data_IF_611837970494
#
_entry.id   IF_611837970494
#
_cell.length_a   1.000
_cell.length_b   1.000
_cell.length_c   1.000
_cell.angle_alpha   90.00
_cell.angle_beta   90.00
_cell.angle_gamma   90.00
#
_symmetry.space_group_name_H-M   'P 1'
#
loop_
_entity.id
_entity.type
_entity.pdbx_description
1 polymer ?
#
# COMPACT_ATOMS: atom_id res chain seq x y z
N UNK A 1 8.63 -12.17 -0.68
CA UNK A 1 8.13 -11.00 -0.75
C UNK A 1 6.43 -11.60 -0.72
N UNK A 2 5.88 -11.95 -0.73
CA UNK A 2 4.19 -12.50 -0.58
C UNK A 2 4.04 -12.65 0.75
N UNK A 3 4.65 -13.61 1.38
CA UNK A 3 4.83 -13.52 3.09
C UNK A 3 5.21 -12.52 3.83
N UNK A 4 5.88 -11.36 3.53
CA UNK A 4 6.23 -10.17 3.96
C UNK A 4 4.86 -9.50 3.74
N UNK A 5 4.32 -9.19 2.62
CA UNK A 5 3.22 -8.51 2.41
C UNK A 5 2.38 -8.96 3.33
N UNK A 6 2.13 -9.96 3.62
CA UNK A 6 0.75 -10.75 4.31
C UNK A 6 1.14 -10.21 5.84
N UNK A 7 2.35 -10.54 6.22
CA UNK A 7 2.90 -10.12 7.59
C UNK A 7 2.46 -9.10 8.02
N UNK A 8 3.28 -7.87 6.97
CA UNK A 8 3.04 -6.54 7.83
C UNK A 8 1.95 -5.79 7.51
N UNK A 9 0.70 -6.57 7.25
CA UNK A 9 -0.43 -6.44 6.84
C UNK A 9 -1.14 -6.86 8.35
N UNK A 10 -1.08 -7.81 8.84
CA UNK A 10 -1.87 -8.83 9.72
C UNK A 10 -0.62 -9.01 10.99
N UNK A 11 0.26 -8.74 11.10
CA UNK A 11 1.30 -8.73 12.15
C UNK A 11 0.89 -10.43 13.41
N UNK A 12 0.57 -11.17 12.30
CA UNK A 12 0.48 -12.97 12.78
C UNK A 12 1.21 -14.21 12.19
N UNK A 13 2.16 -14.48 12.68
CA UNK A 13 2.67 -15.65 11.59
C UNK A 13 1.34 -16.80 10.67
N UNK A 14 0.99 -17.08 11.52
CA UNK A 14 -0.22 -18.39 11.27
C UNK A 14 -1.19 -17.45 9.99
N UNK A 15 -1.92 -16.65 10.39
CA UNK A 15 -3.17 -15.84 9.32
C UNK A 15 -1.67 -15.51 8.18
N UNK A 16 -0.74 -15.07 8.34
CA UNK A 16 0.16 -14.84 7.00
C UNK A 16 0.06 -16.19 5.92
N UNK A 17 0.62 -16.96 6.33
CA UNK A 17 0.65 -18.32 6.04
C UNK A 17 -0.51 -18.55 5.41
N UNK A 18 -1.84 -18.72 5.83
CA UNK A 18 -2.51 -19.16 5.36
C UNK A 18 -3.31 -18.01 4.31
N UNK A 19 -3.00 -17.16 4.58
CA UNK A 19 -3.47 -16.05 3.34
C UNK A 19 -2.67 -16.31 1.94
N UNK A 20 -1.06 -16.21 2.53
CA UNK A 20 -0.51 -16.95 0.97
C UNK A 20 -0.80 -18.04 0.39
N UNK A 21 -1.33 -19.06 0.87
CA UNK A 21 -1.76 -20.16 0.83
C UNK A 21 -3.05 -20.38 -0.01
N UNK A 22 -3.33 -19.24 0.35
CA UNK A 22 -5.16 -19.23 0.09
C UNK A 22 -5.14 -18.40 -1.80
N UNK A 23 -3.83 -16.91 -1.53
CA UNK A 23 -3.44 -16.48 -2.59
C UNK A 23 -3.27 -17.62 -3.84
N UNK A 24 -2.24 -18.20 -3.13
CA UNK A 24 -1.68 -19.37 -4.62
C UNK A 24 -2.78 -20.22 -4.50
N UNK A 25 -3.60 -20.52 -4.09
CA UNK A 25 -5.04 -21.06 -4.51
C UNK A 25 -5.65 -20.42 -5.89
N UNK A 26 -5.84 -19.46 -5.21
CA UNK A 26 -7.21 -18.16 -5.47
C UNK A 26 -6.00 -17.89 -7.08
N UNK A 27 -4.74 -17.27 -7.76
CA UNK A 27 -3.96 -17.60 -8.26
C UNK A 27 -4.42 -18.78 -9.65
N UNK A 28 -3.99 -19.76 -8.86
CA UNK A 28 -4.00 -20.95 -9.93
C UNK A 28 -5.69 -21.19 -10.33
N UNK A 29 -6.40 -21.21 -9.60
CA UNK A 29 -7.65 -20.87 -9.98
C UNK A 29 -8.61 -19.92 -10.61
N UNK A 30 -7.93 -19.06 -11.09
CA UNK A 30 -7.89 -17.50 -11.80
C UNK A 30 -6.97 -17.81 -13.59
N UNK A 31 -5.93 -18.85 -13.54
CA UNK A 31 -5.39 -19.08 -14.38
C UNK A 31 -5.92 -20.43 -15.01
N UNK A 32 -6.02 -21.08 -16.01
CA UNK A 32 -6.96 -19.68 -17.23
C UNK A 32 -8.30 -19.24 -16.63
N UNK A 33 -8.81 -18.18 -17.33
CA UNK A 33 -8.87 -17.78 -18.42
C UNK A 33 -7.99 -16.67 -18.31
N UNK A 34 -7.41 -16.02 -17.09
CA UNK A 34 -6.28 -14.97 -16.77
C UNK A 34 -5.15 -15.30 -17.47
N UNK A 35 -4.44 -14.01 -17.80
CA UNK A 35 -2.63 -14.47 -18.68
C UNK A 35 -1.86 -13.16 -17.75
N UNK A 36 -1.85 -13.40 -16.58
CA UNK A 36 -1.04 -11.91 -16.00
C UNK A 36 0.60 -12.07 -16.11
N UNK A 37 0.83 -10.80 -16.93
CA UNK A 37 2.41 -10.46 -17.05
C UNK A 37 2.55 -9.27 -16.61
N UNK A 38 3.79 -9.06 -15.14
CA UNK A 38 4.50 -10.30 -14.57
C UNK A 38 3.44 -11.13 -13.92
N UNK A 39 3.47 -12.08 -13.63
CA UNK A 39 2.79 -13.61 -12.73
C UNK A 39 2.98 -12.78 -11.34
N UNK A 40 4.24 -12.17 -10.82
CA UNK A 40 4.48 -12.02 -9.61
C UNK A 40 3.84 -10.59 -8.63
N UNK A 41 4.20 -10.04 -9.83
CA UNK A 41 2.56 -8.71 -9.46
C UNK A 41 1.13 -9.18 -9.13
N UNK A 42 0.54 -10.24 -9.77
CA UNK A 42 -0.67 -10.64 -9.71
C UNK A 42 -0.87 -11.25 -8.56
N UNK A 43 0.24 -12.35 -8.28
CA UNK A 43 0.28 -13.03 -7.04
C UNK A 43 0.28 -12.11 -5.72
N UNK A 44 1.22 -11.22 -5.89
CA UNK A 44 1.14 -9.81 -4.84
C UNK A 44 -0.45 -9.41 -4.52
N UNK A 45 -0.64 -8.68 -5.70
CA UNK A 45 -2.00 -8.18 -5.38
C UNK A 45 -2.88 -9.14 -4.94
N UNK A 46 -3.00 -9.76 -4.90
CA UNK A 46 -3.88 -11.09 -4.06
C UNK A 46 -3.77 -11.23 -3.15
N UNK A 47 -2.42 -11.93 -2.56
CA UNK A 47 -2.00 -11.63 -1.74
C UNK A 47 -2.71 -10.63 -0.40
N UNK A 48 -1.88 -9.26 -1.20
CA UNK A 48 -2.35 -8.33 -0.41
C UNK A 48 -3.98 -7.75 -0.19
N UNK A 49 -4.87 -7.98 -0.98
CA UNK A 49 -6.44 -8.01 -1.08
C UNK A 49 -7.17 -8.96 -0.09
N UNK A 50 -6.32 -10.14 -0.11
CA UNK A 50 -6.81 -11.33 1.16
C UNK A 50 -6.24 -11.07 2.38
N UNK A 51 -5.03 -10.42 2.79
CA UNK A 51 -4.41 -9.90 4.00
C UNK A 51 -5.43 -8.85 4.07
N UNK A 52 -5.54 -7.93 3.61
CA UNK A 52 -6.49 -7.10 4.06
C UNK A 52 -7.86 -7.40 4.37
N UNK A 53 -8.21 -8.38 3.44
CA UNK A 53 -9.73 -8.90 4.08
C UNK A 53 -9.71 -9.77 5.53
N UNK A 54 -8.83 -10.40 6.11
CA UNK A 54 -8.81 -11.23 6.86
C UNK A 54 -8.52 -10.06 7.85
N UNK A 55 -7.18 -8.95 7.77
CA UNK A 55 -7.28 -7.63 8.52
C UNK A 55 -8.52 -7.10 8.98
N UNK A 56 -9.66 -6.82 7.88
CA UNK A 56 -10.84 -5.90 8.34
C UNK A 56 -11.92 -7.12 9.26
N UNK A 57 -11.54 -8.30 8.88
CA UNK A 57 -12.51 -9.37 9.63
C UNK A 57 -11.44 -9.51 10.88
N UNK A 58 -10.63 -9.19 11.06
CA UNK A 58 -10.03 -9.61 12.97
C UNK A 58 -9.74 -8.24 13.79
N UNK A 59 -10.55 -7.26 12.74
CA UNK A 59 -10.45 -5.92 13.47
C UNK A 59 -11.15 -5.34 14.87
N UNK A 60 -11.10 -6.39 15.72
CA UNK A 60 -12.10 -6.73 16.82
C UNK A 60 -10.87 -6.48 17.88
N UNK A 61 -9.69 -7.07 17.40
CA UNK A 61 -8.11 -7.31 18.33
C UNK A 61 -7.05 -6.55 17.53
N UNK A 62 -6.67 -5.19 18.48
CA UNK A 62 -5.44 -4.59 18.47
C UNK A 62 -5.09 -4.04 17.03
N UNK A 63 -5.56 -3.02 16.73
CA UNK A 63 -4.27 -2.07 15.42
C UNK A 63 -3.13 -1.52 15.93
N UNK A 64 -2.25 -2.47 15.43
CA UNK A 64 -0.46 -2.37 15.53
C UNK A 64 0.27 -2.54 14.70
N UNK A 65 -0.13 -3.08 13.92
CA UNK A 65 0.53 -3.51 13.05
C UNK A 65 1.39 -2.27 11.85
N UNK A 66 2.43 -2.60 10.93
CA UNK A 66 2.87 -1.78 10.36
C UNK A 66 1.92 -1.06 8.98
N UNK A 67 0.98 -1.81 8.73
CA UNK A 67 -0.19 -1.49 8.04
C UNK A 67 -0.72 -0.53 8.58
N UNK A 68 -1.03 -0.70 9.81
CA UNK A 68 -2.00 0.54 10.57
C UNK A 68 -1.52 2.00 10.74
N UNK A 69 -0.05 1.91 10.58
CA UNK A 69 0.37 3.05 10.84
C UNK A 69 1.01 3.61 9.33
N UNK A 70 0.96 3.08 8.64
CA UNK A 70 1.47 3.60 7.28
C UNK A 70 0.27 4.15 6.47
N UNK A 71 -1.36 3.33 7.51
CA UNK A 71 -2.56 3.80 6.62
C UNK A 71 -2.58 5.15 7.74
N UNK A 72 -2.61 5.34 9.24
CA UNK A 72 -2.92 6.91 9.76
C UNK A 72 -2.03 7.73 9.11
N UNK A 73 -0.23 7.25 8.37
CA UNK A 73 0.05 8.17 7.98
C UNK A 73 -0.60 9.18 6.63
N UNK A 74 -1.16 8.31 6.07
CA UNK A 74 -1.67 8.40 4.91
C UNK A 74 -3.32 9.40 5.30
N UNK A 75 -3.92 9.26 5.89
CA UNK A 75 -5.35 9.58 6.60
C UNK A 75 -4.57 11.27 7.14
N UNK A 76 -3.84 11.17 7.96
CA UNK A 76 -3.78 12.76 8.57
C UNK A 76 -2.72 13.48 7.56
N UNK A 77 -2.14 12.63 6.51
CA UNK A 77 -1.89 13.61 5.40
C UNK A 77 -2.83 14.41 4.72
N UNK A 78 -3.99 13.59 4.44
CA UNK A 78 -5.10 13.66 3.38
C UNK A 78 -6.27 13.96 4.40
N UNK A 79 -6.29 14.05 5.34
CA UNK A 79 -7.19 14.42 6.44
C UNK A 79 -7.45 15.83 6.62
N UNK A 80 -7.48 16.86 5.67
CA UNK A 80 -8.37 17.83 6.40
C UNK A 80 -9.75 18.45 5.99
N UNK A 81 -10.26 19.03 6.68
CA UNK A 81 -12.00 19.58 7.24
C UNK A 81 -12.51 19.53 5.79
N UNK A 82 -12.13 18.82 4.37
CA UNK A 82 -12.40 18.95 3.21
C UNK A 82 -13.36 17.97 2.83
N UNK A 83 -13.95 17.43 2.63
CA UNK A 83 -15.26 16.44 1.90
C UNK A 83 -14.28 15.75 0.95
N UNK A 84 -14.08 14.38 0.63
CA UNK A 84 -13.86 14.15 -0.26
C UNK A 84 -15.26 14.05 -1.16
N UNK A 85 -15.39 14.84 -2.04
CA UNK A 85 -16.54 14.64 -2.80
C UNK A 85 -17.14 12.88 -2.95
N UNK A 86 -18.35 12.53 -2.50
CA UNK A 86 -18.42 11.32 -2.59
C UNK A 86 -18.51 10.33 -4.21
N UNK A 87 -17.77 11.52 -5.20
CA UNK A 87 -18.28 10.85 -6.47
C UNK A 87 -16.93 10.21 -7.39
N UNK A 88 -15.97 10.88 -6.69
CA UNK A 88 -14.76 9.65 -7.87
C UNK A 88 -14.44 8.57 -7.75
N UNK A 89 -15.03 7.44 -8.97
CA UNK A 89 -14.49 6.32 -9.11
C UNK A 89 -13.45 5.77 -8.29
N UNK A 90 -13.29 4.56 -7.97
CA UNK A 90 -11.87 3.84 -7.34
C UNK A 90 -11.15 3.73 -8.50
N UNK A 91 -11.49 3.46 -9.82
CA UNK A 91 -11.01 3.34 -10.59
C UNK A 91 -10.05 4.81 -11.23
N UNK A 92 -10.43 5.98 -10.84
CA UNK A 92 -10.57 6.94 -11.73
C UNK A 92 -9.22 7.41 -10.76
N UNK A 93 -9.74 7.56 -9.18
CA UNK A 93 -8.56 7.87 -8.00
C UNK A 93 -7.47 6.56 -8.40
N UNK A 94 -7.48 5.55 -8.74
CA UNK A 94 -6.61 4.90 -8.75
C UNK A 94 -5.35 5.34 -10.35
N UNK A 95 -5.99 5.67 -11.45
CA UNK A 95 -5.28 5.92 -12.31
C UNK A 95 -4.41 7.91 -12.06
N UNK A 96 -5.30 8.27 -11.19
CA UNK A 96 -4.95 9.73 -11.00
C UNK A 96 -3.08 9.51 -10.02
N UNK A 97 -3.19 8.54 -9.27
CA UNK A 97 -2.39 7.95 -7.82
C UNK A 97 -1.00 7.52 -9.08
N UNK A 98 -1.64 6.47 -9.93
CA UNK A 98 -0.40 6.29 -10.85
C UNK A 98 -0.01 7.13 -11.48
N UNK A 99 -0.47 8.32 -11.90
CA UNK A 99 -0.12 9.62 -12.60
C UNK A 99 0.77 10.16 -11.85
N UNK A 100 0.98 10.06 -10.54
CA UNK A 100 1.30 11.13 -9.54
C UNK A 100 2.67 10.15 -9.02
N UNK A 101 2.41 8.99 -9.32
CA UNK A 101 3.68 8.12 -8.63
C UNK A 101 4.89 8.32 -10.00
N UNK A 102 3.93 8.22 -11.22
CA UNK A 102 5.47 8.81 -12.39
C UNK A 102 5.63 9.79 -12.46
N UNK A 103 5.26 10.83 -11.27
CA UNK A 103 5.60 12.19 -11.26
C UNK A 103 7.25 12.69 -10.22
N UNK A 104 7.64 11.12 -9.81
CA UNK A 104 8.57 10.91 -8.56
C UNK A 104 9.59 10.40 -9.11
N UNK A 105 10.75 10.73 -8.60
CA UNK A 105 11.97 10.48 -9.03
C UNK A 105 11.89 8.67 -8.31
N UNK A 106 12.56 7.92 -9.19
CA UNK A 106 12.75 6.05 -9.14
C UNK A 106 12.81 5.55 -7.57
N UNK A 107 13.71 6.38 -6.69
CA UNK A 107 14.02 6.32 -5.65
C UNK A 107 12.63 6.52 -4.25
N UNK A 108 12.20 8.24 -5.04
CA UNK A 108 11.37 8.02 -3.78
C UNK A 108 9.96 7.37 -4.33
N UNK A 109 9.56 7.40 -5.22
CA UNK A 109 8.83 5.82 -5.57
C UNK A 109 8.38 4.61 -5.40
N UNK A 110 9.65 4.14 -5.07
CA UNK A 110 10.18 2.95 -4.53
C UNK A 110 10.17 3.29 -3.33
N UNK A 111 10.47 3.87 -2.59
CA UNK A 111 10.41 4.05 -1.08
C UNK A 111 8.63 4.38 -0.73
N UNK A 112 8.19 5.09 -1.62
CA UNK A 112 6.43 5.74 -1.10
C UNK A 112 6.05 3.70 -1.29
N UNK A 113 5.92 3.29 -2.77
CA UNK A 113 5.48 1.92 -2.87
C UNK A 113 6.26 0.78 -1.58
N UNK A 114 7.00 0.79 -1.04
CA UNK A 114 7.62 0.03 0.15
C UNK A 114 6.49 0.26 0.87
N UNK A 115 6.38 1.46 1.31
CA UNK A 115 5.99 2.06 2.81
C UNK A 115 4.56 1.83 2.53
N UNK A 116 3.56 2.48 1.19
CA UNK A 116 1.61 2.30 1.24
C UNK A 116 1.37 1.00 0.59
N UNK A 117 2.19 0.66 -0.27
CA UNK A 117 1.75 -0.75 -0.89
C UNK A 117 2.20 -1.78 -0.23
N UNK A 118 3.32 -2.06 0.15
CA UNK A 118 4.02 -3.24 0.88
C UNK A 118 4.16 -2.96 2.44
N UNK A 119 3.67 -2.35 2.92
CA UNK A 119 3.77 -2.19 4.25
C UNK A 119 5.49 -1.97 5.15
N UNK A 120 6.10 -2.01 4.30
CA UNK A 120 7.38 -2.35 5.06
C UNK A 120 7.35 -0.83 6.68
N UNK A 121 8.38 -1.19 7.27
CA UNK A 121 8.78 -0.33 8.37
C UNK A 121 9.96 0.49 7.63
N UNK A 122 9.78 1.84 8.28
CA UNK A 122 11.20 2.63 7.99
C UNK A 122 12.44 1.90 7.88
N UNK A 123 12.51 1.13 9.09
CA UNK A 123 13.98 0.54 9.27
C UNK A 123 14.09 -0.65 8.32
N UNK A 124 13.19 -0.89 7.66
CA UNK A 124 13.25 -2.46 6.62
C UNK A 124 13.35 -1.31 5.16
N UNK A 125 12.67 -0.21 5.17
CA UNK A 125 13.08 1.05 3.60
C UNK A 125 14.24 1.06 3.61
N UNK A 126 14.71 1.54 4.86
CA UNK A 126 16.17 2.14 5.38
C UNK A 126 17.48 1.24 5.27
N UNK A 127 17.01 0.22 5.00
CA UNK A 127 17.93 -1.28 5.29
C UNK A 127 17.84 -1.15 3.65
N UNK A 128 16.59 -1.75 2.96
CA UNK A 128 17.08 -1.75 1.65
C UNK A 128 17.58 -0.75 0.46
N UNK A 129 16.90 0.16 0.87
CA UNK A 129 17.98 1.37 0.24
C UNK A 129 19.13 1.91 0.23
N UNK A 130 20.07 1.41 1.41
CA UNK A 130 20.90 2.18 1.92
C UNK A 130 20.54 3.14 2.80
N UNK A 131 19.95 3.88 3.02
CA UNK A 131 19.38 5.44 3.45
C UNK A 131 19.51 5.14 5.18
N UNK A 132 19.28 5.98 5.75
CA UNK A 132 19.09 6.25 7.37
C UNK A 132 17.59 6.39 7.07
N UNK A 133 16.70 5.95 8.77
CA UNK A 133 15.54 6.04 8.90
C UNK A 133 15.06 7.49 8.73
N UNK A 134 15.54 7.95 9.77
CA UNK A 134 15.48 9.55 9.13
C UNK A 134 15.31 10.39 7.88
N UNK A 135 15.97 10.06 6.75
CA UNK A 135 16.06 10.60 5.48
C UNK A 135 15.04 9.36 4.52
N UNK A 136 14.52 8.49 5.16
CA UNK A 136 13.14 7.76 4.41
C UNK A 136 12.13 8.66 4.93
N UNK A 137 12.02 8.46 6.21
CA UNK A 137 10.93 9.43 6.75
C UNK A 137 10.82 11.01 6.34
N UNK A 138 11.65 12.21 6.11
CA UNK A 138 11.53 13.06 5.74
C UNK A 138 11.26 12.87 3.97
N UNK A 139 11.81 12.18 3.14
CA UNK A 139 11.66 11.85 2.35
C UNK A 139 9.96 11.30 1.60
N UNK A 140 9.36 10.57 2.41
CA UNK A 140 8.15 10.36 2.75
C UNK A 140 7.00 11.20 3.35
N UNK A 141 7.45 12.01 4.27
CA UNK A 141 6.78 13.57 4.63
C UNK A 141 6.58 14.16 3.58
N UNK A 142 7.66 14.35 2.83
CA UNK A 142 7.80 15.42 1.46
C UNK A 142 6.42 15.12 0.63
N UNK A 143 6.59 13.48 -0.39
CA UNK A 143 6.12 12.78 -0.99
C UNK A 143 4.60 12.49 -0.70
N UNK A 144 4.04 12.36 0.40
CA UNK A 144 2.60 12.75 1.19
C UNK A 144 2.65 14.32 0.81
N UNK A 145 3.18 15.04 1.01
CA UNK A 145 2.60 16.34 0.92
C UNK A 145 2.57 16.93 -0.90
N UNK A 146 3.44 16.45 -1.36
CA UNK A 146 3.46 16.37 -2.88
C UNK A 146 1.99 15.97 -3.33
N UNK A 147 1.72 14.69 -2.86
CA UNK A 147 0.51 13.71 -3.29
C UNK A 147 -0.93 14.80 -2.95
N UNK A 148 -0.71 15.35 -1.46
CA UNK A 148 -1.77 16.08 -1.10
C UNK A 148 -2.43 17.41 -1.99
N UNK A 149 -1.14 17.79 -2.47
CA UNK A 149 -0.92 18.70 -3.20
C UNK A 149 -1.73 18.66 -4.79
N UNK A 150 -0.86 17.41 -5.35
CA UNK A 150 -1.66 17.19 -6.29
C UNK A 150 -3.22 16.45 -6.59
N UNK A 151 -3.52 16.16 -5.77
CA UNK A 151 -4.61 15.91 -5.35
C UNK A 151 -6.14 16.93 -5.27
N UNK A 152 -5.28 18.30 -4.86
CA UNK A 152 -5.88 19.17 -5.09
C UNK A 152 -5.88 19.83 -5.79
N UNK A 153 -5.09 19.90 -6.77
CA UNK A 153 -4.94 20.28 -8.39
C UNK A 153 -5.66 19.44 -9.25
N UNK A 154 -6.05 17.86 -8.74
CA UNK A 154 -7.26 17.36 -9.71
C UNK A 154 -8.60 17.37 -9.32
N UNK A 155 -8.55 18.39 -8.14
CA UNK A 155 -9.77 18.18 -7.74
C UNK A 155 -10.59 17.54 -7.26
N UNK A 156 -9.68 15.81 -6.94
CA UNK A 156 -10.23 15.24 -5.75
C UNK A 156 -10.44 15.45 -4.07
N UNK A 157 -9.64 16.53 -3.91
CA UNK A 157 -9.49 16.91 -2.36
C UNK A 157 -9.95 18.49 -2.94
N UNK A 158 -10.55 18.90 -2.08
CA UNK A 158 -11.40 20.61 -1.88
C UNK A 158 -10.66 21.12 -1.03
#
# INVERSE_FOLDING_TARGET
VCYSISYNILNNNLDAEECVNDAYLGTWNAIPPQRPNPLLAFVCKIVRRYSIMRHRANTAMKRNGAYDVALEELEHCLADPVTVEETVEAKTLARIIESFLDTLSEENRVIFMRRYWFSDSYADIAKHTGMTEKNVSVRLIRTRKQLREYLIEKEVLV
#
